data_IF_550152468351
#
_entry.id   IF_550152468351
#
_cell.length_a   1.000
_cell.length_b   1.000
_cell.length_c   1.000
_cell.angle_alpha   90.00
_cell.angle_beta   90.00
_cell.angle_gamma   90.00
#
_symmetry.space_group_name_H-M   'P 1'
#
loop_
_entity.id
_entity.type
_entity.pdbx_description
1 polymer ?
#
# COMPACT_ATOMS: atom_id res chain seq x y z
N UNK A 1 -15.39 -4.52 36.13
CA UNK A 1 -16.47 -5.66 35.12
C UNK A 1 -15.34 -6.00 33.79
N UNK A 2 -14.61 -7.26 33.87
CA UNK A 2 -14.01 -7.86 32.69
C UNK A 2 -14.43 -8.76 32.12
N UNK A 3 -15.49 -8.98 32.73
CA UNK A 3 -16.43 -10.04 32.11
C UNK A 3 -17.66 -9.56 31.11
N UNK A 4 -17.57 -7.86 30.62
CA UNK A 4 -18.16 -7.14 29.37
C UNK A 4 -17.75 -7.36 28.19
N UNK A 5 -16.64 -7.42 27.73
CA UNK A 5 -15.31 -7.74 27.07
C UNK A 5 -14.48 -9.07 26.88
N UNK A 6 -15.39 -9.79 26.81
CA UNK A 6 -14.85 -10.96 26.46
C UNK A 6 -13.29 -10.77 25.61
N UNK A 7 -12.37 -11.73 25.46
CA UNK A 7 -11.22 -11.50 24.78
C UNK A 7 -11.62 -12.10 23.25
N UNK A 8 -10.76 -11.96 22.25
CA UNK A 8 -11.28 -12.53 21.01
C UNK A 8 -10.05 -13.94 20.69
N UNK A 9 -10.36 -15.15 20.15
CA UNK A 9 -9.61 -15.97 19.70
C UNK A 9 -8.53 -15.55 18.80
N UNK A 10 -7.40 -16.61 18.41
CA UNK A 10 -6.78 -16.39 17.18
C UNK A 10 -6.99 -16.32 16.01
N UNK A 11 -7.16 -15.40 14.68
CA UNK A 11 -7.29 -15.95 13.41
C UNK A 11 -6.33 -16.42 12.80
N UNK A 12 -7.00 -17.57 11.71
CA UNK A 12 -6.09 -18.29 10.72
C UNK A 12 -6.07 -17.87 9.75
N UNK A 13 -4.51 -17.96 8.51
CA UNK A 13 -4.80 -18.07 7.71
C UNK A 13 -3.77 -19.14 6.85
N UNK A 14 -5.23 -19.71 5.84
CA UNK A 14 -4.20 -20.50 4.89
C UNK A 14 -4.17 -19.78 3.57
N UNK A 15 -2.55 -19.72 2.94
CA UNK A 15 -2.10 -19.67 2.16
C UNK A 15 -1.68 -20.30 0.56
N UNK A 16 -1.94 -20.41 -0.49
CA UNK A 16 -1.98 -21.23 -1.80
C UNK A 16 -1.34 -20.19 -2.36
N UNK A 17 -0.11 -20.67 -2.57
CA UNK A 17 0.76 -19.75 -3.61
C UNK A 17 1.37 -20.59 -5.02
N UNK A 18 1.54 -19.86 -5.75
CA UNK A 18 2.29 -20.67 -7.17
C UNK A 18 2.96 -19.17 -7.27
N UNK A 19 4.59 -19.26 -7.37
CA UNK A 19 5.52 -18.59 -7.54
C UNK A 19 6.59 -18.79 -8.61
N UNK A 20 6.99 -18.16 -9.32
CA UNK A 20 8.70 -18.41 -10.25
C UNK A 20 9.22 -16.90 -10.45
N UNK A 21 10.62 -17.30 -10.82
CA UNK A 21 11.78 -16.20 -10.85
C UNK A 21 12.35 -16.35 -11.71
N UNK A 22 12.38 -16.23 -12.46
CA UNK A 22 13.35 -15.73 -14.24
C UNK A 22 14.49 -15.45 -14.34
N UNK A 23 15.44 -15.56 -14.53
CA UNK A 23 16.38 -14.67 -14.49
C UNK A 23 17.02 -15.18 -16.88
N UNK A 24 16.82 -14.20 -17.33
CA UNK A 24 16.78 -13.62 -18.86
C UNK A 24 17.92 -13.08 -19.45
N UNK A 25 18.10 -13.14 -20.52
CA UNK A 25 19.29 -12.45 -21.25
C UNK A 25 20.41 -12.29 -20.95
N UNK A 26 20.93 -13.22 -20.35
CA UNK A 26 22.70 -13.52 -20.06
C UNK A 26 22.74 -12.62 -18.74
N UNK A 27 21.32 -12.74 -17.46
CA UNK A 27 21.15 -12.08 -16.62
C UNK A 27 20.80 -10.78 -16.40
N UNK A 28 20.69 -9.99 -17.62
CA UNK A 28 19.92 -8.62 -17.79
C UNK A 28 18.44 -8.25 -17.56
N UNK A 29 18.15 -9.61 -17.58
CA UNK A 29 16.73 -9.50 -17.31
C UNK A 29 16.00 -10.11 -15.91
N UNK A 30 15.72 -10.09 -14.72
CA UNK A 30 14.76 -10.59 -13.92
C UNK A 30 13.23 -10.39 -14.20
N UNK A 31 12.00 -11.71 -13.85
CA UNK A 31 11.29 -12.06 -14.26
C UNK A 31 10.68 -11.70 -13.02
N UNK A 32 10.25 -11.78 -12.04
CA UNK A 32 9.31 -12.95 -11.09
C UNK A 32 8.13 -12.88 -11.05
N UNK A 33 7.05 -13.61 -10.84
CA UNK A 33 5.63 -13.24 -10.42
C UNK A 33 5.14 -14.48 -9.30
N UNK A 34 4.31 -14.49 -8.72
CA UNK A 34 3.45 -15.11 -7.76
C UNK A 34 1.83 -15.39 -8.22
N UNK A 35 1.24 -15.89 -7.73
CA UNK A 35 -0.54 -15.49 -7.83
C UNK A 35 -0.84 -16.63 -6.77
N UNK A 36 -1.58 -16.25 -6.01
CA UNK A 36 -1.95 -16.40 -4.45
C UNK A 36 -3.34 -16.53 -4.20
N UNK A 37 -3.94 -17.48 -3.25
CA UNK A 37 -4.83 -17.65 -2.49
C UNK A 37 -4.71 -17.07 -1.12
N UNK A 38 -5.52 -17.07 -0.39
CA UNK A 38 -5.63 -16.48 1.46
C UNK A 38 -7.16 -16.98 1.90
N UNK A 39 -7.24 -17.64 2.63
CA UNK A 39 -8.04 -17.83 3.22
C UNK A 39 -8.00 -17.59 4.59
N UNK A 40 -8.98 -16.51 5.45
CA UNK A 40 -9.26 -16.32 6.96
C UNK A 40 -10.26 -16.74 7.34
N UNK A 41 -9.80 -18.05 8.49
CA UNK A 41 -11.00 -17.86 9.36
C UNK A 41 -11.08 -17.32 10.52
N UNK A 42 -11.74 -16.72 11.05
CA UNK A 42 -11.91 -16.47 12.60
C UNK A 42 -11.56 -14.87 12.39
N UNK A 43 -11.29 -14.15 11.45
CA UNK A 43 -10.83 -13.00 11.33
C UNK A 43 -11.18 -11.77 12.57
N UNK A 44 -10.09 -11.16 13.09
CA UNK A 44 -9.97 -10.06 13.89
C UNK A 44 -10.24 -8.96 13.36
N UNK A 45 -11.71 -8.45 13.47
CA UNK A 45 -12.43 -6.97 12.97
C UNK A 45 -12.86 -6.22 14.29
N UNK A 46 -12.31 -5.00 14.20
CA UNK A 46 -13.06 -4.19 15.10
C UNK A 46 -14.56 -3.55 15.13
N UNK A 47 -15.33 -4.03 15.84
CA UNK A 47 -16.96 -3.83 16.10
C UNK A 47 -17.38 -2.75 17.23
N UNK A 48 -18.09 -2.40 16.78
CA UNK A 48 -19.08 -1.54 17.86
C UNK A 48 -19.91 -2.57 18.83
N UNK A 49 -19.61 -1.83 19.91
CA UNK A 49 -21.08 -2.77 20.91
C UNK A 49 -21.02 -1.46 21.96
N UNK A 50 -22.87 -1.80 22.36
CA UNK A 50 -23.29 -0.60 22.77
C UNK A 50 -22.92 -1.21 24.50
N UNK A 51 -22.57 0.19 25.09
CA UNK A 51 -22.23 -0.06 26.36
C UNK A 51 -23.50 0.03 27.81
N UNK A 52 -24.21 1.27 27.14
CA UNK A 52 -25.42 2.15 27.72
C UNK A 52 -26.11 2.73 26.03
N UNK A 53 -27.02 3.05 26.72
CA UNK A 53 -28.13 3.88 25.83
C UNK A 53 -27.45 5.18 25.39
N UNK A 54 -26.25 5.77 25.89
CA UNK A 54 -25.48 6.82 25.55
C UNK A 54 -24.39 6.70 25.05
N UNK A 55 -24.01 5.35 25.01
CA UNK A 55 -22.03 5.19 24.94
C UNK A 55 -22.06 3.85 23.95
N UNK A 56 -21.13 4.01 23.02
CA UNK A 56 -20.73 2.59 22.38
C UNK A 56 -19.37 2.62 22.54
N UNK A 57 -18.32 1.23 23.00
CA UNK A 57 -17.14 0.75 22.41
C UNK A 57 -16.72 0.36 21.89
N UNK A 58 -15.48 0.27 20.96
CA UNK A 58 -14.81 -0.31 19.77
C UNK A 58 -13.93 -1.49 20.71
N UNK A 59 -14.55 -3.09 20.10
CA UNK A 59 -13.81 -3.97 20.31
C UNK A 59 -13.66 -4.81 19.38
N UNK A 60 -12.58 -5.71 19.73
CA UNK A 60 -12.01 -6.48 18.99
C UNK A 60 -12.59 -7.90 18.75
N UNK A 61 -13.61 -8.30 18.15
CA UNK A 61 -14.02 -9.89 18.32
C UNK A 61 -13.36 -10.57 16.68
N UNK A 62 -13.55 -11.84 17.06
CA UNK A 62 -13.55 -12.94 15.68
C UNK A 62 -14.70 -13.28 14.67
N UNK A 63 -15.33 -12.21 14.12
CA UNK A 63 -16.40 -11.57 13.44
C UNK A 63 -16.39 -11.95 11.92
N UNK A 64 -15.42 -12.27 11.28
CA UNK A 64 -15.48 -12.15 9.69
C UNK A 64 -14.39 -13.43 9.44
N UNK A 65 -15.09 -14.23 8.23
CA UNK A 65 -14.26 -14.97 7.25
C UNK A 65 -13.90 -14.42 5.97
N UNK A 66 -12.54 -14.16 5.24
CA UNK A 66 -12.36 -13.33 4.43
C UNK A 66 -11.89 -14.61 2.92
N UNK A 67 -11.44 -13.89 2.14
CA UNK A 67 -10.59 -14.42 0.65
C UNK A 67 -10.15 -13.65 0.34
N UNK A 68 -8.85 -13.67 -0.38
CA UNK A 68 -7.91 -12.62 -1.48
C UNK A 68 -7.76 -13.81 -2.11
N UNK A 69 -7.43 -12.92 -3.70
CA UNK A 69 -6.87 -13.65 -4.82
C UNK A 69 -5.86 -12.81 -5.21
N UNK A 70 -4.92 -12.74 -5.55
CA UNK A 70 -4.16 -12.18 -6.12
C UNK A 70 -2.75 -12.39 -7.17
N UNK A 71 -2.25 -11.31 -7.75
CA UNK A 71 -1.12 -11.62 -8.78
C UNK A 71 -0.03 -10.46 -8.65
N UNK A 72 1.18 -10.99 -8.58
CA UNK A 72 2.47 -10.02 -8.63
C UNK A 72 3.22 -10.39 -9.24
N UNK A 73 3.75 -9.30 -9.54
CA UNK A 73 4.94 -9.22 -11.03
C UNK A 73 6.17 -8.26 -10.23
N UNK A 74 6.88 -8.46 -11.26
CA UNK A 74 7.97 -7.65 -10.92
C UNK A 74 9.37 -8.06 -11.83
N UNK A 75 9.38 -7.30 -12.49
CA UNK A 75 10.38 -7.04 -14.01
C UNK A 75 11.53 -6.11 -13.36
N UNK A 76 12.65 -6.33 -13.24
CA UNK A 76 13.99 -5.72 -13.65
C UNK A 76 15.29 -6.34 -14.59
N UNK A 77 14.58 -4.74 -15.44
CA UNK A 77 15.56 -5.06 -16.45
C UNK A 77 16.75 -3.74 -16.97
N UNK A 78 18.36 -4.81 -17.35
CA UNK A 78 19.09 -3.75 -17.75
C UNK A 78 19.27 -3.06 -19.60
N UNK A 79 18.35 -2.57 -19.75
CA UNK A 79 17.92 -2.52 -21.20
C UNK A 79 18.88 -2.09 -22.15
N UNK A 80 19.84 -1.54 -21.82
CA UNK A 80 21.71 -1.68 -21.75
C UNK A 80 22.54 -1.24 -20.64
N UNK A 81 23.87 -1.03 -21.12
CA UNK A 81 25.14 -0.39 -20.11
C UNK A 81 24.61 0.37 -19.12
N UNK A 82 23.51 1.56 -19.75
CA UNK A 82 23.62 2.90 -19.12
C UNK A 82 21.94 2.99 -18.43
N UNK A 83 21.13 1.82 -18.63
CA UNK A 83 19.72 2.08 -18.80
C UNK A 83 18.86 0.93 -18.24
N UNK A 84 18.89 1.04 -16.92
CA UNK A 84 18.16 0.44 -16.24
C UNK A 84 16.28 0.54 -16.00
N UNK A 85 15.84 -0.41 -16.45
CA UNK A 85 14.26 -0.75 -16.27
C UNK A 85 13.49 -1.01 -14.70
N UNK A 86 12.76 -0.80 -14.16
CA UNK A 86 12.30 -1.61 -13.02
C UNK A 86 10.62 -1.58 -12.92
N UNK A 87 9.87 -2.25 -12.89
CA UNK A 87 8.21 -2.45 -13.09
C UNK A 87 7.52 -3.54 -11.85
N UNK A 88 6.82 -3.17 -11.21
CA UNK A 88 6.04 -4.05 -10.49
C UNK A 88 4.52 -3.40 -10.67
N UNK A 89 3.92 -4.39 -10.39
CA UNK A 89 2.24 -4.69 -10.56
C UNK A 89 1.84 -5.64 -9.52
N UNK A 90 0.98 -5.10 -8.73
CA UNK A 90 -0.11 -5.83 -7.76
C UNK A 90 -1.44 -5.96 -8.18
N UNK A 91 -2.21 -6.71 -8.10
CA UNK A 91 -3.91 -7.06 -8.72
C UNK A 91 -3.91 -7.78 -7.76
N UNK A 92 -4.92 -7.39 -6.33
CA UNK A 92 -5.62 -7.60 -5.38
C UNK A 92 -6.96 -8.00 -5.07
N UNK A 93 -8.06 -9.31 -5.52
CA UNK A 93 -9.14 -9.39 -5.04
C UNK A 93 -9.64 -9.50 -4.22
N UNK A 94 -10.29 -8.66 -3.09
CA UNK A 94 -10.53 -9.32 -1.67
C UNK A 94 -11.83 -9.25 -1.31
N UNK A 95 -12.80 -9.99 -0.42
CA UNK A 95 -13.83 -10.09 -0.19
C UNK A 95 -14.09 -11.07 0.97
N UNK A 96 -15.10 -10.42 1.63
CA UNK A 96 -15.80 -11.16 3.10
C UNK A 96 -16.90 -12.11 2.93
N UNK A 97 -16.11 -13.47 2.90
CA UNK A 97 -17.41 -14.72 3.22
C UNK A 97 -18.50 -14.91 3.96
N UNK A 98 -18.24 -14.07 5.31
CA UNK A 98 -19.13 -13.81 5.90
C UNK A 98 -18.73 -12.81 7.09
N UNK A 99 -19.53 -11.83 7.49
CA UNK A 99 -18.94 -10.64 8.57
C UNK A 99 -20.62 -10.18 9.18
N UNK A 100 -20.74 -10.95 10.26
CA UNK A 100 -21.88 -10.56 11.11
C UNK A 100 -20.97 -10.27 12.12
N UNK A 101 -21.52 -9.06 12.32
CA UNK A 101 -21.39 -7.54 13.21
C UNK A 101 -22.15 -6.53 13.66
N UNK A 102 -22.38 -5.73 14.41
CA UNK A 102 -23.07 -4.12 14.93
C UNK A 102 -22.03 -3.23 14.59
N UNK A 103 -22.04 -2.77 13.46
CA UNK A 103 -20.85 -1.94 13.15
C UNK A 103 -21.55 -0.49 13.36
N UNK A 104 -22.82 -0.41 14.13
CA UNK A 104 -23.73 1.08 13.88
C UNK A 104 -23.38 1.39 15.02
N UNK A 105 -23.61 0.36 16.36
CA UNK A 105 -23.73 0.45 17.75
C UNK A 105 -25.53 0.64 18.54
N UNK A 106 -26.05 -0.17 17.55
CA UNK A 106 -27.23 0.01 17.78
C UNK A 106 -27.60 -1.10 18.21
N UNK A 107 -26.85 -2.40 18.57
CA UNK A 107 -27.38 -3.83 19.64
C UNK A 107 -27.51 -4.64 18.21
N UNK A 108 -27.95 -4.26 17.06
CA UNK A 108 -28.28 -5.24 15.86
C UNK A 108 -27.40 -5.67 14.99
N UNK A 109 -26.71 -7.22 15.13
CA UNK A 109 -26.03 -7.52 14.11
C UNK A 109 -26.68 -7.88 13.04
N UNK A 110 -25.79 -7.14 11.93
CA UNK A 110 -26.22 -7.29 10.42
C UNK A 110 -25.47 -8.17 9.42
N UNK A 111 -25.71 -8.95 8.28
CA UNK A 111 -24.76 -9.32 7.49
C UNK A 111 -23.82 -8.05 6.82
N UNK A 112 -23.07 -8.27 6.91
CA UNK A 112 -21.93 -7.57 6.20
C UNK A 112 -21.06 -8.08 5.50
N UNK A 113 -21.08 -8.88 4.88
CA UNK A 113 -20.00 -9.82 3.77
C UNK A 113 -20.15 -9.00 2.30
N UNK A 114 -21.01 -8.03 2.35
CA UNK A 114 -20.95 -7.58 1.12
C UNK A 114 -20.12 -6.03 0.83
N UNK A 115 -19.29 -5.93 2.39
CA UNK A 115 -18.49 -4.62 2.07
C UNK A 115 -16.68 -5.25 2.01
N UNK A 116 -16.20 -4.52 1.16
CA UNK A 116 -14.90 -4.27 0.78
C UNK A 116 -13.87 -4.00 2.04
N UNK A 117 -12.72 -5.12 1.73
CA UNK A 117 -12.30 -5.45 3.43
C UNK A 117 -11.54 -3.85 3.68
N UNK A 118 -10.72 -3.48 4.57
CA UNK A 118 -10.09 -2.55 4.64
C UNK A 118 -8.83 -2.66 3.56
N UNK A 119 -8.35 -1.45 3.21
CA UNK A 119 -6.93 -1.16 3.27
C UNK A 119 -6.72 -2.26 1.92
N UNK A 120 -7.95 -2.89 1.08
CA UNK A 120 -6.94 -3.40 -0.17
C UNK A 120 -7.18 -2.86 -1.51
N UNK A 121 -6.64 -1.87 -2.10
CA UNK A 121 -6.71 -1.34 -3.29
C UNK A 121 -6.71 -2.43 -4.28
N UNK A 122 -7.20 -2.48 -5.11
CA UNK A 122 -7.76 -3.54 -6.60
C UNK A 122 -6.51 -3.44 -7.24
N UNK A 123 -5.35 -2.51 -7.62
CA UNK A 123 -4.35 -2.32 -8.57
C UNK A 123 -3.70 -1.54 -7.44
N UNK A 124 -2.06 -2.05 -7.79
CA UNK A 124 -1.23 -1.27 -7.82
C UNK A 124 -0.12 -1.21 -8.10
N UNK A 125 0.62 -0.36 -9.25
CA UNK A 125 1.33 -0.23 -9.90
C UNK A 125 2.78 0.88 -9.69
N UNK A 126 4.43 0.20 -9.73
CA UNK A 126 5.58 1.02 -10.04
C UNK A 126 6.00 1.03 -11.11
N UNK A 127 6.66 1.76 -11.67
CA UNK A 127 8.28 2.19 -12.27
C UNK A 127 8.86 2.77 -12.19
N UNK A 128 10.09 2.54 -12.05
CA UNK A 128 11.35 3.40 -11.73
C UNK A 128 12.16 3.14 -13.33
N UNK A 129 12.78 4.17 -13.35
CA UNK A 129 13.73 3.87 -14.81
C UNK A 129 15.16 5.16 -13.86
N UNK A 130 16.20 4.31 -14.31
CA UNK A 130 17.25 5.42 -14.54
C UNK A 130 18.68 5.21 -15.81
N UNK A 131 18.75 6.10 -15.99
CA UNK A 131 19.89 6.54 -16.99
C UNK A 131 21.55 7.26 -16.39
N UNK A 132 22.53 6.45 -16.76
CA UNK A 132 23.67 6.40 -15.95
C UNK A 132 24.77 7.16 -17.93
N UNK A 133 25.39 8.06 -17.98
CA UNK A 133 26.04 8.40 -18.92
C UNK A 133 26.96 9.47 -18.58
N UNK A 134 28.11 9.76 -19.06
CA UNK A 134 29.55 10.36 -19.06
C UNK A 134 29.53 11.49 -19.65
N UNK A 135 29.87 12.76 -18.60
CA UNK A 135 29.69 13.79 -19.13
C UNK A 135 30.99 15.01 -18.64
N UNK A 136 31.51 15.15 -19.60
CA UNK A 136 33.17 15.48 -19.50
C UNK A 136 34.09 14.68 -18.80
N UNK A 137 34.52 14.66 -17.52
CA UNK A 137 35.26 14.22 -16.73
C UNK A 137 34.38 13.28 -15.20
N UNK A 138 33.15 13.55 -15.31
CA UNK A 138 32.15 12.96 -14.37
C UNK A 138 30.84 12.19 -15.07
N UNK A 139 30.32 11.72 -14.16
CA UNK A 139 29.35 10.31 -14.35
C UNK A 139 27.65 11.80 -14.25
N UNK A 140 26.87 11.47 -14.76
CA UNK A 140 25.67 12.05 -15.18
C UNK A 140 24.40 10.75 -14.82
N UNK A 141 23.58 10.42 -13.92
CA UNK A 141 22.27 9.76 -13.62
C UNK A 141 21.49 10.84 -13.15
N UNK A 142 20.19 9.94 -13.92
CA UNK A 142 18.98 10.79 -14.32
C UNK A 142 18.53 9.16 -13.27
N UNK A 143 17.05 9.79 -12.38
CA UNK A 143 16.21 8.36 -12.41
C UNK A 143 15.17 9.16 -11.85
N UNK A 144 13.86 8.77 -12.49
CA UNK A 144 12.19 8.79 -12.01
C UNK A 144 11.81 7.62 -11.58
N UNK A 145 10.60 7.96 -10.95
CA UNK A 145 10.13 6.62 -10.51
C UNK A 145 8.47 7.51 -10.57
N UNK A 146 7.33 6.51 -11.09
CA UNK A 146 6.05 6.61 -10.86
C UNK A 146 5.61 5.37 -10.07
N UNK A 147 4.54 5.79 -9.22
CA UNK A 147 3.77 4.73 -8.21
C UNK A 147 2.39 5.36 -8.42
N UNK A 148 1.30 4.08 -8.67
CA UNK A 148 -0.01 4.36 -8.38
C UNK A 148 -0.54 3.24 -8.07
N UNK A 149 -1.76 3.87 -6.86
CA UNK A 149 -2.42 2.76 -5.84
C UNK A 149 -4.14 3.00 -6.17
N UNK A 150 -4.87 2.35 -6.58
CA UNK A 150 -6.29 2.45 -6.00
C UNK A 150 -6.94 2.89 -5.33
N UNK A 151 -8.06 3.55 -5.27
CA UNK A 151 -8.74 3.86 -4.25
C UNK A 151 -9.62 2.48 -3.54
N UNK A 152 -9.20 3.11 -2.08
CA UNK A 152 -9.52 1.98 -0.80
C UNK A 152 -10.46 3.28 0.20
N UNK A 153 -11.18 1.54 0.96
CA UNK A 153 -11.37 2.51 2.42
C UNK A 153 -10.68 1.81 3.19
N UNK A 154 -10.77 2.85 4.72
CA UNK A 154 -9.49 2.81 5.43
C UNK A 154 -10.43 1.94 6.66
N UNK A 155 -11.84 2.03 6.47
CA UNK A 155 -12.68 1.46 7.86
C UNK A 155 -13.16 0.24 7.18
N UNK A 156 -13.76 -0.71 8.59
CA UNK A 156 -14.45 -1.66 7.86
C UNK A 156 -15.79 -1.74 7.92
N UNK A 157 -16.27 -0.18 8.18
CA UNK A 157 -17.86 -0.71 7.94
C UNK A 157 -17.88 0.11 6.62
N UNK A 158 -17.20 0.39 5.76
CA UNK A 158 -16.65 0.81 4.44
C UNK A 158 -17.17 2.33 4.45
N UNK A 159 -17.21 3.22 5.47
CA UNK A 159 -17.77 4.53 5.84
C UNK A 159 -17.07 5.60 4.71
N UNK A 160 -17.49 6.61 4.17
CA UNK A 160 -16.86 7.43 3.34
C UNK A 160 -16.17 8.45 4.03
N UNK A 161 -16.21 8.73 5.03
CA UNK A 161 -15.41 9.44 5.69
C UNK A 161 -13.61 8.51 6.01
N UNK A 162 -13.52 7.12 5.80
CA UNK A 162 -12.46 6.42 5.55
C UNK A 162 -12.32 6.18 3.92
N UNK A 163 -12.97 6.53 3.07
CA UNK A 163 -12.57 6.87 1.61
C UNK A 163 -11.22 6.95 1.37
N UNK A 164 -10.20 6.35 0.80
CA UNK A 164 -8.79 7.28 0.55
C UNK A 164 -8.52 6.94 -1.07
N UNK A 165 -8.68 8.10 -2.03
CA UNK A 165 -8.57 7.98 -2.98
C UNK A 165 -7.89 7.08 -4.00
N UNK A 166 -7.46 7.19 -5.26
CA UNK A 166 -6.36 6.83 -5.82
C UNK A 166 -5.11 7.26 -6.30
N UNK A 167 -3.91 7.09 -5.94
CA UNK A 167 -2.74 8.12 -5.98
C UNK A 167 -1.73 7.60 -7.26
N UNK A 168 -1.04 9.21 -7.62
CA UNK A 168 -0.52 9.05 -8.40
C UNK A 168 1.01 9.72 -8.28
N UNK A 169 1.96 9.47 -7.98
CA UNK A 169 2.94 9.79 -7.39
C UNK A 169 4.43 9.98 -8.36
N UNK A 170 4.78 11.17 -8.78
CA UNK A 170 6.20 11.35 -9.50
C UNK A 170 7.11 11.79 -8.48
N UNK A 171 8.31 10.64 -8.50
CA UNK A 171 9.46 11.31 -7.87
C UNK A 171 10.93 11.28 -9.23
N UNK A 172 11.83 12.67 -8.86
CA UNK A 172 12.84 12.55 -10.43
C UNK A 172 14.63 13.15 -9.11
N UNK A 173 15.06 12.24 -9.33
CA UNK A 173 16.60 12.53 -9.22
C UNK A 173 17.61 13.02 -10.39
N UNK A 174 18.34 13.79 -10.25
CA UNK A 174 19.64 13.83 -11.62
C UNK A 174 20.84 14.48 -10.56
N UNK A 175 21.41 13.35 -10.78
CA UNK A 175 22.83 13.30 -9.95
C UNK A 175 24.25 13.34 -11.10
N UNK A 176 24.97 14.78 -10.21
CA UNK A 176 25.99 14.49 -11.51
C UNK A 176 27.67 14.43 -10.03
N UNK A 177 28.33 13.45 -10.25
CA UNK A 177 29.27 12.60 -9.90
C UNK A 177 30.73 13.67 -10.33
N UNK A 178 31.79 13.90 -9.61
CA UNK A 178 32.86 13.88 -10.54
C UNK A 178 34.13 14.08 -9.22
N UNK A 179 35.35 13.27 -9.42
CA UNK A 179 36.36 13.43 -7.95
C UNK A 179 35.37 12.48 -6.85
N UNK A 180 35.53 13.92 -5.98
CA UNK A 180 35.33 13.32 -4.31
C UNK A 180 34.05 13.86 -4.28
N UNK A 181 33.51 14.98 -5.64
CA UNK A 181 32.22 15.54 -5.08
C UNK A 181 30.73 14.95 -5.96
N UNK A 182 29.67 15.08 -5.37
CA UNK A 182 29.00 14.82 -5.84
C UNK A 182 27.71 15.84 -5.98
N UNK A 183 26.47 16.65 -6.97
CA UNK A 183 25.47 17.40 -7.00
C UNK A 183 24.67 16.55 -7.04
N UNK A 184 23.28 16.98 -6.40
CA UNK A 184 22.10 16.08 -6.47
C UNK A 184 20.84 16.98 -6.33
N UNK A 185 20.05 17.55 -8.25
CA UNK A 185 18.77 17.53 -8.04
C UNK A 185 18.02 16.46 -7.62
N UNK A 186 16.82 16.96 -6.55
CA UNK A 186 15.65 16.11 -6.07
C UNK A 186 14.64 16.51 -6.31
N UNK A 187 13.57 16.46 -7.05
CA UNK A 187 11.78 16.01 -6.04
C UNK A 187 11.48 15.13 -5.99
N UNK A 188 10.21 15.22 -5.07
CA UNK A 188 9.47 14.21 -4.44
C UNK A 188 7.76 15.29 -4.92
N UNK A 189 7.33 14.05 -4.84
CA UNK A 189 5.97 14.17 -4.69
C UNK A 189 5.60 15.43 -5.96
N UNK A 190 6.31 15.32 -7.26
CA UNK A 190 6.09 16.42 -8.54
C UNK A 190 4.84 16.59 -9.12
N UNK A 191 3.83 15.67 -9.15
CA UNK A 191 2.57 15.60 -9.09
C UNK A 191 1.72 16.49 -8.57
N UNK A 192 1.91 16.81 -7.10
CA UNK A 192 2.01 17.76 -6.09
C UNK A 192 -0.12 16.70 -5.59
N UNK A 193 0.33 15.96 -5.29
CA UNK A 193 -0.60 14.88 -5.14
C UNK A 193 -1.29 15.24 -3.40
N UNK A 194 -2.29 15.48 -3.17
CA UNK A 194 -2.26 15.28 -1.89
C UNK A 194 -3.30 13.89 -1.49
N UNK A 195 -2.08 13.05 -0.83
CA UNK A 195 -2.59 12.07 -0.61
C UNK A 195 -2.96 11.74 1.00
N UNK A 196 -4.36 11.66 1.07
CA UNK A 196 -4.85 11.04 2.45
C UNK A 196 -4.22 9.38 2.96
N UNK A 197 -3.61 9.10 3.69
CA UNK A 197 -2.68 7.86 3.45
C UNK A 197 -3.48 7.08 4.41
N UNK A 198 -3.65 7.69 5.45
CA UNK A 198 -4.98 6.54 6.39
C UNK A 198 -5.93 8.01 6.99
N UNK A 199 -6.92 7.24 7.34
CA UNK A 199 -8.34 8.05 7.85
C UNK A 199 -8.52 7.23 9.15
N UNK A 200 -9.07 7.19 10.29
CA UNK A 200 -9.67 7.13 11.37
C UNK A 200 -10.97 7.95 12.04
N UNK A 201 -12.24 6.67 12.04
CA UNK A 201 -13.37 7.38 12.08
C UNK A 201 -13.63 7.21 13.65
N UNK A 202 -14.08 8.43 14.08
CA UNK A 202 -14.55 8.67 15.27
C UNK A 202 -15.62 9.66 15.37
N UNK A 203 -17.24 9.14 15.51
CA UNK A 203 -18.47 9.55 15.45
C UNK A 203 -18.59 10.35 13.87
N UNK A 204 -18.87 11.55 13.99
CA UNK A 204 -19.08 12.35 13.13
C UNK A 204 -17.75 12.92 12.50
N UNK A 205 -16.49 12.50 12.83
CA UNK A 205 -15.70 13.17 12.11
C UNK A 205 -14.84 11.96 11.73
N UNK A 206 -13.65 12.04 11.12
CA UNK A 206 -12.49 11.25 10.67
C UNK A 206 -11.33 12.70 10.65
N UNK A 207 -10.27 11.93 11.31
CA UNK A 207 -8.70 11.89 11.34
C UNK A 207 -7.86 11.55 10.43
N UNK A 208 -7.35 12.03 9.61
CA UNK A 208 -6.27 11.74 8.71
C UNK A 208 -4.88 12.54 8.73
N UNK A 209 -3.80 11.53 8.10
CA UNK A 209 -2.91 11.73 8.02
C UNK A 209 -2.34 11.92 6.31
N UNK A 210 -1.92 13.37 6.19
CA UNK A 210 -1.66 13.21 4.96
C UNK A 210 -0.40 13.17 4.37
N UNK A 211 0.48 13.12 3.10
CA UNK A 211 1.59 12.96 2.21
C UNK A 211 2.38 14.49 2.55
N UNK A 212 3.54 14.54 2.25
CA UNK A 212 4.18 15.55 2.24
C UNK A 212 3.75 16.27 0.81
N UNK A 213 3.88 17.57 1.08
CA UNK A 213 3.84 18.05 -0.48
C UNK A 213 4.71 18.27 -1.45
N UNK A 214 4.50 18.83 -2.88
CA UNK A 214 5.69 18.86 -3.66
C UNK A 214 6.66 19.25 -2.71
N UNK A 215 7.98 18.39 -2.70
CA UNK A 215 9.27 19.47 -2.43
C UNK A 215 10.43 18.91 -3.52
N UNK A 216 11.22 20.20 -3.73
CA UNK A 216 12.93 20.13 -4.61
C UNK A 216 13.74 20.77 -3.28
N UNK A 217 14.83 19.98 -3.68
CA UNK A 217 15.76 20.05 -3.15
C UNK A 217 17.14 19.77 -3.78
N UNK A 218 18.53 20.56 -3.42
CA UNK A 218 19.38 20.19 -3.77
C UNK A 218 20.59 19.69 -2.64
N UNK A 219 21.64 18.68 -2.92
CA UNK A 219 22.28 17.93 -2.37
C UNK A 219 23.64 18.32 -2.82
N UNK A 220 24.79 18.42 -1.98
CA UNK A 220 26.05 18.65 -2.43
C UNK A 220 26.74 17.87 -1.66
N UNK A 221 27.72 16.80 -2.08
CA UNK A 221 28.29 15.75 -1.13
C UNK A 221 29.73 15.89 -1.34
N UNK A 222 30.50 15.60 0.01
CA UNK A 222 31.66 15.40 -0.89
C UNK A 222 32.66 14.51 -0.02
N UNK A 223 33.63 14.02 -0.52
CA UNK A 223 34.33 12.71 0.54
C UNK A 223 35.95 13.27 0.41
N UNK A 224 36.15 13.07 2.16
CA UNK A 224 38.07 14.03 2.08
C UNK A 224 38.62 12.39 2.60
#
# INVERSE_FOLDING_TARGET
NYDIYPGYEPEYVKNYEFGWKSTLQDGRMVFNGAIFKSEYDDKQESILIPVNLANVATVIRNAASMEMTGLELELMYQVTEAWDLMVTYGYLEAEYKDYLADLTGDGVITDNSGLIPRNTPENTFGITTSYTTQIGQGELKGRISYRFRDEMNSDSSNNPLGDLDSIENVNATINYSFSDYSITLWGRNLTDEREQRWATIGGLTSRGWWNEPQTLGITFAASF
#
